data_IF_384215213372
#
_entry.id   IF_384215213372
#
_cell.length_a   1.000
_cell.length_b   1.000
_cell.length_c   1.000
_cell.angle_alpha   90.00
_cell.angle_beta   90.00
_cell.angle_gamma   90.00
#
_symmetry.space_group_name_H-M   'P 1'
#
loop_
_entity.id
_entity.type
_entity.pdbx_description
1 polymer ?
#
# COMPACT_ATOMS: atom_id res chain seq x y z
N UNK A 1 0.34 -18.02 13.68
CA UNK A 1 1.52 -17.70 12.63
C UNK A 1 0.95 -17.68 11.18
N UNK A 2 0.13 -18.36 10.62
CA UNK A 2 -0.45 -18.88 9.41
C UNK A 2 -1.21 -17.12 8.96
N UNK A 3 -1.90 -16.48 9.83
CA UNK A 3 -2.90 -15.41 9.58
C UNK A 3 -2.39 -14.23 9.13
N UNK A 4 -0.99 -14.02 9.84
CA UNK A 4 -0.83 -12.64 9.62
C UNK A 4 0.41 -12.37 8.63
N UNK A 5 0.91 -13.74 7.86
CA UNK A 5 1.40 -13.59 6.68
C UNK A 5 0.32 -13.75 5.25
N UNK A 6 -0.46 -14.31 5.68
CA UNK A 6 -1.44 -13.90 4.87
C UNK A 6 -2.10 -12.86 4.42
N UNK A 7 -1.99 -11.71 5.70
CA UNK A 7 -2.73 -10.36 5.35
C UNK A 7 -1.78 -9.58 4.76
N UNK A 8 0.08 -9.54 5.40
CA UNK A 8 1.08 -9.01 4.32
C UNK A 8 0.95 -9.11 3.36
N UNK A 9 0.64 -10.89 2.60
CA UNK A 9 1.00 -10.53 1.10
C UNK A 9 -0.34 -10.47 0.65
N UNK A 10 -1.53 -10.05 1.27
CA UNK A 10 -2.86 -9.41 0.37
C UNK A 10 -2.46 -7.86 0.65
N UNK A 11 -2.00 -7.05 1.56
CA UNK A 11 -1.60 -6.14 1.87
C UNK A 11 -0.72 -5.22 0.73
N UNK A 12 0.67 -6.46 0.37
CA UNK A 12 1.41 -6.23 -0.36
C UNK A 12 1.09 -6.00 -2.07
N UNK A 13 -0.12 -7.31 -1.99
CA UNK A 13 -0.83 -7.13 -3.47
C UNK A 13 -1.68 -5.65 -4.10
N UNK A 14 -2.38 -5.13 -2.73
CA UNK A 14 -2.73 -4.24 -2.35
C UNK A 14 -1.95 -2.75 -3.31
N UNK A 15 -1.03 -2.98 -2.17
CA UNK A 15 -0.04 -1.73 -2.01
C UNK A 15 0.55 -1.78 -4.11
N UNK A 16 0.76 -2.43 -4.68
CA UNK A 16 1.27 -3.00 -5.90
C UNK A 16 0.31 -2.03 -7.23
N UNK A 17 -1.03 -3.04 -6.96
CA UNK A 17 -2.12 -2.79 -7.51
C UNK A 17 -2.17 -1.02 -7.30
N UNK A 18 -2.62 -0.43 -6.43
CA UNK A 18 -2.34 0.92 -6.18
C UNK A 18 -1.23 1.69 -6.40
N UNK A 19 -0.14 1.42 -6.65
CA UNK A 19 0.76 1.87 -6.97
C UNK A 19 0.02 2.29 -8.89
N UNK A 20 0.10 0.73 -9.23
CA UNK A 20 -0.19 1.49 -10.88
C UNK A 20 -1.23 2.32 -11.04
N UNK A 21 -2.07 2.06 -10.48
CA UNK A 21 -3.10 3.15 -10.66
C UNK A 21 -2.43 4.65 -10.12
N UNK A 22 -1.82 4.94 -9.26
CA UNK A 22 -1.04 6.17 -9.10
C UNK A 22 -0.28 6.37 -10.48
N UNK A 23 0.32 5.54 -10.90
CA UNK A 23 1.46 5.92 -12.18
C UNK A 23 0.11 6.43 -13.21
N UNK A 24 -0.38 5.46 -13.24
CA UNK A 24 -1.18 5.73 -14.79
C UNK A 24 -1.83 7.05 -14.62
N UNK A 25 -2.68 7.78 -13.09
CA UNK A 25 -3.16 8.85 -13.26
C UNK A 25 -2.02 9.41 -13.04
N UNK A 26 -0.95 9.46 -12.70
CA UNK A 26 0.38 10.41 -12.52
C UNK A 26 0.96 10.74 -14.40
N UNK A 27 0.60 10.03 -14.86
CA UNK A 27 0.89 9.78 -16.46
C UNK A 27 -0.51 10.89 -17.36
N UNK A 28 -1.77 9.92 -16.98
CA UNK A 28 -2.77 10.69 -17.53
C UNK A 28 -3.24 12.08 -17.43
N UNK A 29 -3.27 12.34 -15.93
CA UNK A 29 -3.91 13.82 -15.54
C UNK A 29 -2.64 14.54 -15.03
N UNK A 30 -1.37 13.92 -14.14
CA UNK A 30 -0.35 14.63 -13.50
C UNK A 30 -0.07 14.64 -12.57
N UNK A 31 1.12 14.20 -11.98
CA UNK A 31 1.31 13.45 -9.90
C UNK A 31 0.31 14.80 -9.29
N UNK A 32 -0.07 15.91 -9.89
CA UNK A 32 -0.94 17.40 -8.89
C UNK A 32 -2.38 17.05 -8.83
N UNK A 33 -2.81 15.64 -10.09
CA UNK A 33 -4.26 15.97 -10.36
C UNK A 33 -4.81 15.13 -8.81
N UNK A 34 -5.63 15.76 -8.67
CA UNK A 34 -7.04 15.45 -7.35
C UNK A 34 -6.35 13.66 -7.31
N UNK A 35 -6.84 12.57 -8.06
CA UNK A 35 -7.02 11.79 -8.83
C UNK A 35 -5.47 10.69 -8.27
N UNK A 36 -4.72 11.80 -8.93
CA UNK A 36 -3.31 11.08 -7.85
C UNK A 36 -3.06 11.64 -6.79
N UNK A 37 -3.02 12.58 -6.25
CA UNK A 37 -2.82 12.98 -4.67
C UNK A 37 -3.97 12.10 -3.56
N UNK A 38 -4.84 11.85 -4.42
CA UNK A 38 -6.04 10.75 -3.45
C UNK A 38 -5.46 9.31 -3.48
N UNK A 39 -4.88 9.05 -5.03
CA UNK A 39 -4.08 7.37 -4.74
C UNK A 39 -2.69 7.19 -3.68
N UNK A 40 -2.44 8.63 -4.01
CA UNK A 40 -0.55 9.01 -3.05
C UNK A 40 -1.23 8.38 -1.52
N UNK A 41 -2.22 9.32 -1.20
CA UNK A 41 -2.98 9.06 0.42
C UNK A 41 -3.05 7.44 0.66
N UNK A 42 -3.92 7.11 -0.06
CA UNK A 42 -4.30 5.59 0.32
C UNK A 42 -3.02 4.83 0.24
N UNK A 43 -2.45 4.78 -0.71
CA UNK A 43 -1.05 4.31 -0.78
C UNK A 43 0.12 3.97 0.57
N UNK A 44 0.19 5.62 0.96
CA UNK A 44 0.52 5.76 2.28
C UNK A 44 0.20 5.12 3.32
N UNK A 45 -1.29 5.05 3.47
CA UNK A 45 -2.24 4.16 4.48
C UNK A 45 -1.63 3.00 4.44
N UNK A 46 -1.53 2.00 3.11
CA UNK A 46 -1.39 0.99 3.12
C UNK A 46 0.52 0.29 3.66
N UNK A 47 0.61 0.99 2.99
CA UNK A 47 2.45 0.91 3.13
C UNK A 47 2.63 1.43 5.23
N UNK A 48 1.82 1.88 5.88
CA UNK A 48 2.05 2.48 6.57
C UNK A 48 1.33 0.82 7.80
N UNK A 49 0.39 0.73 7.47
CA UNK A 49 -0.02 -1.18 7.65
C UNK A 49 0.75 -2.27 7.58
N UNK A 50 1.11 -2.79 6.41
CA UNK A 50 2.18 -3.24 6.02
C UNK A 50 4.00 -2.73 6.80
N UNK A 51 3.66 -1.87 7.16
CA UNK A 51 5.21 -1.44 8.08
C UNK A 51 4.65 -2.20 9.72
N UNK A 52 3.35 -1.19 10.50
CA UNK A 52 3.25 -2.02 11.24
C UNK A 52 2.69 -3.84 11.40
N UNK A 53 2.50 -4.20 10.69
CA UNK A 53 2.26 -5.59 10.55
C UNK A 53 3.95 -6.70 10.30
N UNK A 54 4.39 -5.95 10.01
CA UNK A 54 5.78 -6.88 9.30
C UNK A 54 6.49 -6.36 10.90
N UNK A 55 6.68 -5.38 11.82
CA UNK A 55 6.98 -5.20 12.79
C UNK A 55 6.38 -5.93 14.05
N UNK A 56 5.22 -5.61 13.69
CA UNK A 56 4.68 -6.56 14.79
C UNK A 56 4.91 -8.10 14.59
N UNK A 57 5.44 -8.68 13.77
CA UNK A 57 5.57 -10.79 13.74
C UNK A 57 6.80 -10.26 14.16
N UNK A 58 7.17 -9.05 14.93
CA UNK A 58 9.03 -9.57 15.07
C UNK A 58 9.14 -9.19 16.68
N UNK A 59 7.74 -9.01 17.57
CA UNK A 59 7.70 -9.41 18.47
C UNK A 59 7.01 -10.56 19.51
N UNK A 60 6.90 -11.36 18.31
CA UNK A 60 6.35 -12.77 19.14
C UNK A 60 7.32 -13.52 18.58
N UNK A 61 8.30 -13.67 18.23
CA UNK A 61 9.34 -14.44 18.71
C UNK A 61 10.04 -14.69 19.40
#
# INVERSE_FOLDING_TARGET
MMNNQMNLEELNKQINGLQHVLITAGMEHGLGSPEALRYSEQLDELIFQYQLQNIGNFKTG
#
